data_IF_522139115592
#
_entry.id   IF_522139115592
#
_cell.length_a   1.000
_cell.length_b   1.000
_cell.length_c   1.000
_cell.angle_alpha   90.00
_cell.angle_beta   90.00
_cell.angle_gamma   90.00
#
_symmetry.space_group_name_H-M   'P 1'
#
loop_
_entity.id
_entity.type
_entity.pdbx_description
1 polymer ?
#
# COMPACT_ATOMS: atom_id res chain seq x y z
N UNK A 1 3.69 -29.47 5.27
CA UNK A 1 3.50 -28.04 6.23
C UNK A 1 2.72 -26.87 5.51
N UNK A 2 1.95 -26.41 6.06
CA UNK A 2 1.20 -24.96 5.55
C UNK A 2 1.32 -23.93 6.35
N UNK A 3 1.57 -22.47 5.62
CA UNK A 3 1.64 -21.42 6.75
C UNK A 3 -0.16 -21.14 6.84
N UNK A 4 -0.56 -20.45 8.09
CA UNK A 4 -1.33 -20.25 8.60
C UNK A 4 -1.93 -18.93 7.97
N UNK A 5 -3.10 -18.48 7.67
CA UNK A 5 -3.79 -17.33 7.88
C UNK A 5 -3.27 -16.17 8.15
N UNK A 6 -3.21 -16.74 9.66
CA UNK A 6 -2.65 -15.19 10.34
C UNK A 6 -1.17 -15.34 10.66
N UNK A 7 0.05 -15.85 10.19
CA UNK A 7 1.39 -16.12 9.43
C UNK A 7 1.23 -15.18 8.38
N UNK A 8 0.44 -15.32 7.22
CA UNK A 8 0.60 -14.87 6.16
C UNK A 8 -0.19 -13.18 6.00
N UNK A 9 -0.94 -12.95 6.76
CA UNK A 9 -1.44 -11.71 7.38
C UNK A 9 -0.45 -11.10 7.88
N UNK A 10 0.02 -11.47 9.04
CA UNK A 10 0.68 -10.67 9.42
C UNK A 10 2.34 -10.26 8.24
N UNK A 11 2.78 -11.64 7.90
CA UNK A 11 3.87 -10.86 7.03
C UNK A 11 3.06 -9.74 5.73
N UNK A 12 1.87 -9.96 5.34
CA UNK A 12 1.69 -9.08 4.42
C UNK A 12 1.50 -7.49 5.40
N UNK A 13 1.04 -7.72 6.41
CA UNK A 13 1.34 -6.50 7.49
C UNK A 13 2.79 -5.85 7.61
N UNK A 14 3.18 -6.38 7.91
CA UNK A 14 4.83 -6.19 7.91
C UNK A 14 5.23 -5.42 6.15
N UNK A 15 5.01 -6.07 5.12
CA UNK A 15 5.11 -5.41 4.00
C UNK A 15 4.60 -4.44 3.35
N UNK A 16 3.10 -3.99 4.33
CA UNK A 16 2.37 -2.85 4.25
C UNK A 16 3.37 -1.71 4.92
N UNK A 17 3.19 -2.32 6.17
CA UNK A 17 4.15 -1.18 7.26
C UNK A 17 5.82 -0.84 6.86
N UNK A 18 6.64 -1.96 6.51
CA UNK A 18 8.21 -1.57 6.46
C UNK A 18 8.18 -0.70 4.73
N UNK A 19 7.58 -0.81 3.87
CA UNK A 19 7.69 -0.55 2.62
C UNK A 19 6.96 -0.18 1.70
N UNK A 20 5.46 -0.29 1.74
CA UNK A 20 4.90 0.46 1.18
C UNK A 20 4.58 1.49 1.51
N UNK A 21 4.24 1.81 2.89
CA UNK A 21 4.01 2.90 3.57
C UNK A 21 5.31 3.72 3.53
N UNK A 22 6.29 3.96 3.98
CA UNK A 22 7.64 4.51 3.48
C UNK A 22 7.34 5.00 2.33
N UNK A 23 7.23 4.30 1.38
CA UNK A 23 7.54 4.95 0.09
C UNK A 23 5.91 5.86 -0.42
N UNK A 24 5.33 5.76 0.10
CA UNK A 24 4.08 6.39 -0.21
C UNK A 24 4.20 7.72 0.03
N UNK A 25 4.81 7.84 1.48
CA UNK A 25 5.24 8.83 2.06
C UNK A 25 6.24 9.50 1.74
N UNK A 26 7.51 8.95 1.28
CA UNK A 26 8.60 9.55 0.62
C UNK A 26 7.91 10.36 -0.77
N UNK A 27 7.45 9.47 -1.45
CA UNK A 27 6.73 10.33 -2.80
C UNK A 27 5.80 11.52 -2.64
N UNK A 28 5.06 11.89 -0.76
CA UNK A 28 4.60 12.80 -0.75
C UNK A 28 2.26 13.01 -1.56
N UNK A 29 2.44 11.79 -1.33
CA UNK A 29 1.48 11.12 -1.42
C UNK A 29 0.26 11.10 -0.64
N UNK A 30 1.01 11.05 0.71
CA UNK A 30 -0.22 11.17 2.12
C UNK A 30 -0.69 12.68 2.27
N UNK A 31 -1.76 12.82 2.12
CA UNK A 31 -2.46 13.80 2.25
C UNK A 31 -3.31 13.59 3.64
N UNK A 32 -4.01 13.14 3.78
CA UNK A 32 -5.69 12.72 4.66
C UNK A 32 -5.30 11.28 5.24
N UNK A 33 -4.35 10.58 5.16
CA UNK A 33 -4.12 9.26 5.26
C UNK A 33 -5.41 8.21 5.12
N UNK A 34 -6.16 8.87 4.26
CA UNK A 34 -7.79 7.66 3.81
C UNK A 34 -7.19 6.66 2.67
N UNK A 35 -6.12 6.59 1.97
CA UNK A 35 -5.83 5.49 1.58
C UNK A 35 -5.17 4.44 2.35
N UNK A 36 -4.45 4.91 3.07
CA UNK A 36 -3.95 3.73 4.13
C UNK A 36 -4.64 2.88 5.13
N UNK A 37 -5.96 3.67 5.39
CA UNK A 37 -7.23 2.80 5.79
C UNK A 37 -7.68 2.00 4.68
N UNK A 38 -7.66 1.93 3.29
CA UNK A 38 -8.10 1.52 2.73
C UNK A 38 -7.29 -0.11 1.90
N UNK A 39 -6.52 -0.04 2.23
CA UNK A 39 -5.33 -1.34 2.10
C UNK A 39 -5.90 -2.21 3.11
N UNK A 40 -6.30 -3.07 1.93
CA UNK A 40 -6.87 -4.55 2.56
C UNK A 40 -6.11 -5.63 2.59
N UNK A 41 -5.56 -6.91 3.06
CA UNK A 41 -4.64 -7.44 3.13
C UNK A 41 -5.52 -9.09 3.35
N UNK A 42 -5.32 -9.92 2.38
CA UNK A 42 -6.07 -11.41 2.68
C UNK A 42 -5.36 -12.58 2.13
N UNK A 43 -5.27 -13.54 2.79
CA UNK A 43 -4.25 -14.84 3.18
C UNK A 43 -4.83 -15.98 2.61
N UNK A 44 -4.79 -16.27 1.42
CA UNK A 44 -5.11 -17.91 1.07
C UNK A 44 -3.84 -18.87 1.44
N UNK A 45 -4.53 -20.00 1.02
CA UNK A 45 -3.87 -21.41 1.64
C UNK A 45 -2.43 -21.48 1.44
N UNK A 46 -1.97 -20.75 0.52
CA UNK A 46 -0.35 -20.65 0.34
C UNK A 46 0.21 -19.13 -0.36
N UNK A 47 -0.90 -18.17 -0.62
CA UNK A 47 -0.92 -16.93 -0.77
C UNK A 47 -1.53 -15.53 -0.35
N UNK A 48 -0.82 -14.90 -0.49
CA UNK A 48 -1.37 -13.29 -0.01
C UNK A 48 -1.33 -12.13 -0.94
N UNK A 49 -2.03 -11.92 -0.46
CA UNK A 49 -2.49 -10.48 -1.81
C UNK A 49 -2.89 -8.99 -1.04
N UNK A 50 -2.85 -8.24 -1.29
CA UNK A 50 -2.66 -6.75 -0.78
C UNK A 50 -3.42 -5.90 -1.80
N UNK A 51 -4.58 -5.61 -1.41
CA UNK A 51 -5.61 -5.01 -2.13
C UNK A 51 -5.63 -3.54 -1.51
N UNK A 52 -5.66 -2.63 -2.89
CA UNK A 52 -5.78 -1.16 -2.47
C UNK A 52 -7.24 -0.76 -3.44
N UNK A 53 -7.84 0.37 -2.97
CA UNK A 53 -9.31 0.51 -3.42
C UNK A 53 -8.38 1.09 -5.49
N UNK A 54 -9.88 0.78 -6.33
CA UNK A 54 -9.83 1.19 -7.64
C UNK A 54 -9.09 2.53 -7.94
N UNK A 55 -8.90 3.92 -7.09
CA UNK A 55 -7.92 4.89 -7.65
C UNK A 55 -6.70 4.91 -6.69
N UNK A 56 -6.27 3.55 -6.46
CA UNK A 56 -4.76 3.37 -5.97
C UNK A 56 -3.81 2.92 -7.13
N UNK A 57 -4.40 2.24 -8.45
CA UNK A 57 -3.94 2.87 -9.81
C UNK A 57 -3.90 4.44 -10.62
N UNK A 58 -4.56 4.98 -9.89
CA UNK A 58 -4.46 6.18 -10.32
C UNK A 58 -3.76 7.24 -9.55
N UNK A 59 -3.61 6.64 -8.12
CA UNK A 59 -2.42 7.34 -7.27
C UNK A 59 -0.89 7.06 -7.45
N UNK A 60 -0.85 5.76 -7.81
CA UNK A 60 0.40 5.29 -8.75
C UNK A 60 0.67 5.53 -10.09
N UNK A 61 0.18 5.50 -10.89
CA UNK A 61 0.08 5.81 -12.35
C UNK A 61 -0.63 7.11 -12.90
N UNK A 62 -0.87 8.14 -11.81
CA UNK A 62 -2.20 9.51 -12.59
C UNK A 62 -3.35 8.85 -12.97
N UNK A 63 -3.70 10.36 -12.79
CA UNK A 63 -4.89 10.55 -13.83
C UNK A 63 -4.62 11.25 -15.20
N UNK A 64 -4.97 10.51 -16.24
CA UNK A 64 -4.87 11.04 -17.66
C UNK A 64 -5.89 12.86 -17.88
N UNK A 65 -5.41 13.59 -18.59
CA UNK A 65 -6.57 14.80 -19.01
C UNK A 65 -7.60 14.11 -19.80
N UNK A 66 -8.58 15.21 -19.39
CA UNK A 66 -10.03 14.84 -20.27
C UNK A 66 -11.01 15.46 -19.73
N UNK A 67 -11.56 14.60 -18.59
CA UNK A 67 -12.70 14.59 -18.21
C UNK A 67 -12.53 15.36 -16.41
N UNK A 68 -12.63 16.46 -16.43
CA UNK A 68 -12.15 17.45 -15.18
C UNK A 68 -13.02 16.55 -13.80
N UNK A 69 -12.02 16.45 -12.72
CA UNK A 69 -12.84 15.51 -11.57
C UNK A 69 -13.70 16.53 -10.50
N UNK A 70 -14.36 15.56 -9.85
CA UNK A 70 -15.28 16.14 -9.14
C UNK A 70 -14.33 17.16 -8.10
N UNK A 71 -14.80 18.23 -8.23
CA UNK A 71 -13.96 19.70 -7.05
C UNK A 71 -14.01 18.86 -5.76
N UNK A 72 -15.16 18.37 -5.06
CA UNK A 72 -15.53 17.96 -3.71
C UNK A 72 -14.77 17.12 -3.46
N UNK A 73 -14.05 16.20 -4.20
CA UNK A 73 -12.95 15.29 -3.94
C UNK A 73 -12.00 15.58 -3.35
N UNK A 74 -11.79 16.61 -4.12
CA UNK A 74 -10.68 17.50 -4.18
C UNK A 74 -10.07 18.33 -3.50
N UNK A 75 -11.30 19.42 -3.08
CA UNK A 75 -11.46 20.20 -1.54
C UNK A 75 -10.65 19.11 -0.36
N UNK A 76 -11.15 18.46 0.22
CA UNK A 76 -10.57 17.33 1.24
C UNK A 76 -8.78 17.67 0.77
N UNK A 77 -8.24 16.81 -0.27
CA UNK A 77 -6.86 17.19 -0.26
C UNK A 77 -6.34 18.63 -0.15
N UNK A 78 -6.98 19.37 -0.90
CA UNK A 78 -6.30 20.74 -0.57
C UNK A 78 -6.83 21.00 0.66
N UNK A 79 -7.51 21.12 1.60
CA UNK A 79 -7.47 21.10 3.01
C UNK A 79 -6.65 20.59 3.59
N UNK A 80 -6.09 19.37 3.39
CA UNK A 80 -4.89 19.07 3.78
C UNK A 80 -3.62 19.36 3.98
N UNK A 81 -3.63 19.77 2.16
CA UNK A 81 -2.35 19.94 1.95
C UNK A 81 -2.09 20.98 1.86
N UNK A 82 -2.75 21.97 1.98
CA UNK A 82 -2.80 23.66 2.03
C UNK A 82 -2.76 24.40 3.56
N UNK A 83 -3.81 23.41 4.55
CA UNK A 83 -4.84 23.97 5.26
C UNK A 83 -5.60 25.25 5.00
N UNK A 84 -5.97 25.39 3.59
CA UNK A 84 -7.19 26.15 3.04
C UNK A 84 -8.11 25.76 4.23
N UNK A 85 -9.12 26.65 4.44
CA UNK A 85 -10.67 26.00 4.56
C UNK A 85 -11.80 27.20 3.92
N UNK A 86 -12.72 26.65 3.65
CA UNK A 86 -13.98 27.34 3.18
C UNK A 86 -14.09 27.73 1.42
N UNK A 87 -14.27 28.86 1.34
CA UNK A 87 -14.16 29.25 0.28
C UNK A 87 -12.76 29.21 -0.88
N UNK A 88 -11.99 29.35 0.21
CA UNK A 88 -10.61 29.41 -0.59
C UNK A 88 -9.93 27.70 -0.77
N UNK A 89 -10.65 27.09 -0.12
CA UNK A 89 -10.15 25.48 -0.22
C UNK A 89 -10.87 25.13 -1.60
N UNK A 90 -11.89 25.65 -1.66
CA UNK A 90 -13.17 25.21 -3.03
C UNK A 90 -12.70 25.99 -4.08
N UNK A 91 -12.03 27.19 -4.25
CA UNK A 91 -11.29 27.88 -5.53
C UNK A 91 -10.50 27.48 -5.56
N UNK A 92 -9.29 26.40 -4.99
CA UNK A 92 -8.30 26.00 -5.29
C UNK A 92 -8.28 24.52 -5.75
N UNK A 93 -9.46 24.20 -5.23
CA UNK A 93 -9.53 22.48 -5.86
C UNK A 93 -9.99 22.93 -7.00
N UNK A 94 -10.84 23.67 -7.67
CA UNK A 94 -11.62 24.06 -8.71
C UNK A 94 -10.30 24.24 -9.73
N UNK A 95 -9.15 25.31 -9.17
CA UNK A 95 -8.05 25.52 -9.91
C UNK A 95 -7.37 24.51 -10.36
N UNK A 96 -7.39 23.24 -9.47
CA UNK A 96 -6.47 21.84 -9.25
C UNK A 96 -7.64 21.06 -10.46
N UNK A 97 -8.54 20.87 -10.37
CA UNK A 97 -9.58 20.46 -11.35
C UNK A 97 -9.43 20.60 -12.95
N UNK A 98 -9.11 21.82 -13.01
CA UNK A 98 -9.19 22.25 -13.77
C UNK A 98 -7.51 21.98 -14.61
N UNK A 99 -6.65 21.87 -14.09
CA UNK A 99 -5.09 22.03 -14.13
C UNK A 99 -4.79 20.13 -14.68
N UNK A 100 -5.43 19.18 -13.72
CA UNK A 100 -6.19 17.77 -14.17
C UNK A 100 -6.95 17.34 -15.41
N UNK A 101 -7.77 18.47 -15.41
CA UNK A 101 -8.59 18.22 -16.38
C UNK A 101 -8.18 18.47 -18.12
N UNK A 102 -6.66 19.89 -18.23
CA UNK A 102 -5.89 20.02 -18.99
C UNK A 102 -4.69 18.99 -19.47
N UNK A 103 -4.52 18.58 -17.96
CA UNK A 103 -2.78 18.40 -18.46
C UNK A 103 -2.64 16.46 -18.01
N UNK A 104 -3.87 16.32 -17.30
CA UNK A 104 -3.76 14.72 -16.12
C UNK A 104 -3.02 15.50 -14.92
N UNK A 105 -2.74 15.01 -14.07
CA UNK A 105 -1.71 14.47 -12.53
C UNK A 105 -0.48 14.93 -12.92
N UNK A 106 0.71 15.71 -12.24
CA UNK A 106 1.76 15.76 -11.95
C UNK A 106 2.28 14.02 -12.21
N UNK A 107 1.65 12.73 -11.94
CA UNK A 107 2.31 11.48 -11.28
C UNK A 107 2.26 10.56 -13.03
N UNK A 108 1.05 10.96 -13.69
CA UNK A 108 0.61 10.90 -14.97
C UNK A 108 1.68 11.49 -16.44
N UNK A 109 2.35 13.04 -15.91
CA UNK A 109 2.88 13.77 -16.92
C UNK A 109 4.11 13.09 -16.63
N UNK A 110 4.58 11.95 -15.96
CA UNK A 110 5.64 11.81 -15.70
C UNK A 110 6.29 10.46 -15.68
N UNK A 111 4.61 9.84 -16.25
CA UNK A 111 4.87 8.18 -16.88
C UNK A 111 4.72 7.11 -15.25
N UNK A 112 4.17 7.71 -14.14
CA UNK A 112 3.77 7.36 -13.55
C UNK A 112 4.86 7.67 -12.36
N UNK A 113 4.41 6.49 -11.04
CA UNK A 113 5.54 6.36 -9.81
C UNK A 113 5.63 5.05 -9.15
N UNK A 114 6.93 5.17 -8.82
CA UNK A 114 7.51 3.38 -8.37
C UNK A 114 6.97 3.35 -7.32
N UNK A 115 5.46 3.63 -6.76
CA UNK A 115 5.03 3.36 -5.56
C UNK A 115 4.72 1.47 -4.98
N UNK A 116 4.35 1.21 -6.84
CA UNK A 116 3.99 -0.67 -6.48
C UNK A 116 5.11 -0.98 -6.84
N UNK A 117 6.38 -0.70 -7.25
CA UNK A 117 7.27 -0.73 -7.86
C UNK A 117 8.14 -1.68 -6.22
N UNK A 118 8.45 -0.84 -5.78
CA UNK A 118 8.30 -1.33 -4.24
C UNK A 118 8.28 -2.59 -3.50
N UNK A 119 6.99 -3.37 -3.82
CA UNK A 119 6.89 -4.49 -3.48
C UNK A 119 7.45 -5.20 -4.29
N UNK A 120 8.05 -5.43 -5.63
CA UNK A 120 9.26 -6.26 -6.24
C UNK A 120 9.93 -6.01 -6.16
N UNK A 121 11.04 -4.80 -5.69
CA UNK A 121 12.09 -4.52 -5.03
C UNK A 121 12.64 -5.87 -4.40
N UNK A 122 14.28 -6.20 -4.69
CA UNK A 122 14.60 -7.19 -3.63
C UNK A 122 14.78 -7.32 -2.10
N UNK A 123 14.47 -6.10 -1.79
CA UNK A 123 14.87 -6.01 -0.33
C UNK A 123 13.71 -6.34 0.63
N UNK A 124 12.43 -6.02 -0.23
CA UNK A 124 11.24 -6.36 0.16
C UNK A 124 10.86 -8.01 -0.13
N UNK A 125 11.26 -8.36 -1.25
CA UNK A 125 11.23 -9.74 -1.37
C UNK A 125 12.28 -10.51 -0.69
N UNK A 126 13.40 -10.58 -0.13
CA UNK A 126 14.36 -10.80 0.31
C UNK A 126 13.29 -11.41 1.88
N UNK A 127 12.67 -9.65 2.41
CA UNK A 127 12.26 -9.54 3.60
C UNK A 127 10.71 -11.28 3.65
N UNK A 128 10.06 -10.83 2.83
CA UNK A 128 9.23 -11.80 3.11
C UNK A 128 9.61 -13.00 2.62
N UNK A 129 11.08 -13.25 2.26
CA UNK A 129 11.31 -14.95 2.05
C UNK A 129 11.85 -15.17 3.59
N UNK A 130 13.04 -14.33 4.45
CA UNK A 130 13.27 -14.42 5.55
C UNK A 130 12.12 -14.56 6.66
N UNK A 131 11.46 -14.11 6.73
CA UNK A 131 10.36 -14.46 7.63
C UNK A 131 9.41 -15.40 7.34
N UNK A 132 9.02 -16.10 6.35
CA UNK A 132 8.23 -16.74 6.18
C UNK A 132 9.29 -18.05 6.22
N UNK A 133 10.91 -18.23 6.11
CA UNK A 133 11.28 -19.04 6.28
C UNK A 133 12.01 -19.16 7.72
N UNK A 134 11.77 -18.17 8.87
CA UNK A 134 11.92 -18.14 10.46
C UNK A 134 10.73 -19.28 10.57
N UNK A 135 9.34 -18.55 10.22
CA UNK A 135 8.33 -19.52 10.27
C UNK A 135 8.20 -20.74 10.24
N UNK A 136 8.83 -21.23 9.21
CA UNK A 136 8.87 -22.64 8.83
C UNK A 136 9.89 -23.63 9.66
N UNK A 137 10.87 -22.79 9.44
CA UNK A 137 12.19 -23.36 10.54
C UNK A 137 11.92 -23.51 11.91
N UNK A 138 11.09 -22.64 12.70
CA UNK A 138 10.72 -22.76 13.91
C UNK A 138 9.89 -23.92 14.24
N UNK A 139 8.90 -24.16 13.28
CA UNK A 139 7.82 -25.04 13.43
C UNK A 139 8.57 -26.62 13.36
N UNK A 140 9.21 -26.56 11.88
CA UNK A 140 10.25 -27.49 12.02
C UNK A 140 11.15 -28.15 13.25
N UNK A 141 11.76 -27.18 13.87
CA UNK A 141 12.49 -27.13 15.41
C UNK A 141 11.80 -27.92 16.49
N UNK A 142 10.19 -27.07 16.55
CA UNK A 142 9.14 -27.58 17.57
C UNK A 142 8.88 -29.14 17.45
N UNK A 143 8.23 -29.20 16.10
CA UNK A 143 8.14 -30.44 15.34
C UNK A 143 9.09 -31.68 16.03
N UNK A 144 10.81 -32.06 15.46
CA UNK A 144 11.67 -32.40 16.23
C UNK A 144 11.97 -32.71 17.80
N UNK A 145 11.66 -31.46 18.18
CA UNK A 145 11.72 -31.79 19.77
C UNK A 145 10.77 -32.78 20.16
N UNK A 146 9.54 -32.29 19.88
CA UNK A 146 8.13 -33.19 20.43
C UNK A 146 8.25 -34.47 19.82
N UNK A 147 8.58 -34.87 18.60
CA UNK A 147 8.94 -36.27 18.41
C UNK A 147 10.14 -36.85 18.98
N UNK A 148 11.33 -36.18 19.63
CA UNK A 148 12.33 -37.08 20.42
C UNK A 148 11.68 -37.15 21.96
N UNK A 149 11.24 -36.55 22.49
CA UNK A 149 10.25 -36.39 23.53
C UNK A 149 9.20 -37.73 24.05
N UNK A 150 8.55 -37.93 22.71
CA UNK A 150 7.54 -38.98 22.56
C UNK A 150 8.24 -40.19 22.67
N UNK A 151 9.13 -40.11 21.99
CA UNK A 151 10.25 -41.56 21.33
C UNK A 151 11.08 -41.94 22.68
N UNK A 152 10.90 -41.31 24.01
CA UNK A 152 11.66 -41.63 25.04
C UNK A 152 11.02 -41.72 26.14
N UNK A 153 9.48 -41.66 26.04
CA UNK A 153 8.54 -42.38 26.62
C UNK A 153 7.72 -43.92 26.43
#
# INVERSE_FOLDING_TARGET
MYLTHDEIEKVLDQVITLFLIPRFRELGMEATGEWLETLEKEAGENSGTIRGRSYSQQLAKGRPPGKMPPVEALEKWVQAKFGLTGTKAKSRAYAVAKKIEKLGTSWYQQGGSDLLEVLNEPATLQYIQDELSGIIKLRIAEQLIRNTQEALL
#
